data_IF_170528903464
#
_entry.id   IF_170528903464
#
_cell.length_a   1.000
_cell.length_b   1.000
_cell.length_c   1.000
_cell.angle_alpha   90.00
_cell.angle_beta   90.00
_cell.angle_gamma   90.00
#
_symmetry.space_group_name_H-M   'P 1'
#
loop_
_entity.id
_entity.type
_entity.pdbx_description
1 polymer ?
#
# COMPACT_ATOMS: atom_id res chain seq x y z
N UNK A 1 -11.86 -21.69 10.45
CA UNK A 1 -10.51 -21.67 10.44
C UNK A 1 -10.75 -20.00 11.31
N UNK A 2 -10.23 -20.12 12.96
CA UNK A 2 -10.89 -18.77 13.62
C UNK A 2 -9.77 -17.43 12.36
N UNK A 3 -10.97 -16.37 12.80
CA UNK A 3 -10.41 -15.54 11.66
C UNK A 3 -8.76 -14.63 12.25
N UNK A 4 -8.47 -14.77 13.18
CA UNK A 4 -6.93 -14.52 13.74
C UNK A 4 -6.04 -15.41 13.46
N UNK A 5 -5.91 -16.74 13.15
CA UNK A 5 -5.46 -17.62 12.51
C UNK A 5 -5.32 -17.37 10.79
N UNK A 6 -6.38 -17.13 10.20
CA UNK A 6 -6.16 -16.45 8.85
C UNK A 6 -5.67 -15.74 8.61
N UNK A 7 -5.24 -14.87 9.45
CA UNK A 7 -4.84 -13.38 9.57
C UNK A 7 -3.41 -13.86 9.78
N UNK A 8 -2.90 -14.29 10.76
CA UNK A 8 -1.44 -14.56 10.94
C UNK A 8 -1.37 -15.44 9.75
N UNK A 9 -1.61 -16.47 9.14
CA UNK A 9 -1.24 -17.30 7.53
C UNK A 9 -0.95 -16.17 6.94
N UNK A 10 -1.84 -15.11 6.28
CA UNK A 10 -1.61 -13.95 5.68
C UNK A 10 -0.50 -12.75 5.56
N UNK A 11 -0.53 -12.82 6.50
CA UNK A 11 0.42 -11.79 7.20
C UNK A 11 2.34 -12.55 6.98
N UNK A 12 2.29 -13.71 7.65
CA UNK A 12 3.37 -14.28 7.65
C UNK A 12 3.62 -15.13 6.02
N UNK A 13 2.56 -15.27 5.24
CA UNK A 13 2.60 -15.26 3.88
C UNK A 13 3.32 -14.04 2.88
N UNK A 14 2.95 -12.84 3.30
CA UNK A 14 3.61 -11.40 3.12
C UNK A 14 4.54 -11.36 3.28
N UNK A 15 5.12 -11.49 4.37
CA UNK A 15 6.46 -11.49 5.05
C UNK A 15 7.28 -12.74 4.58
N UNK A 16 6.67 -13.80 3.84
CA UNK A 16 7.43 -14.73 3.17
C UNK A 16 8.13 -14.49 1.02
N UNK A 17 6.60 -13.89 0.76
CA UNK A 17 6.92 -13.04 0.16
C UNK A 17 7.78 -11.97 -0.70
N UNK A 18 7.74 -11.11 0.32
CA UNK A 18 8.80 -10.42 0.20
C UNK A 18 10.43 -10.33 0.18
N UNK A 19 10.35 -11.49 1.38
CA UNK A 19 12.09 -12.40 1.22
C UNK A 19 12.09 -13.15 0.46
N UNK A 20 11.19 -13.56 -0.44
CA UNK A 20 11.24 -14.97 -1.52
C UNK A 20 11.73 -13.21 -2.75
N UNK A 21 11.21 -12.83 -2.73
CA UNK A 21 11.60 -11.63 -3.49
C UNK A 21 12.72 -10.51 -3.39
N UNK A 22 13.64 -10.96 -2.14
CA UNK A 22 14.75 -10.96 -1.98
C UNK A 22 14.36 -8.88 -1.49
N UNK A 23 13.42 -8.72 -1.11
CA UNK A 23 13.21 -7.66 0.09
C UNK A 23 13.78 -7.55 1.15
N UNK A 24 14.34 -6.22 1.45
CA UNK A 24 14.75 -5.78 2.77
C UNK A 24 13.89 -5.63 3.52
N UNK A 25 13.82 -6.28 4.93
CA UNK A 25 12.77 -5.70 5.73
C UNK A 25 13.20 -5.09 7.10
N UNK A 26 13.05 -3.87 7.13
CA UNK A 26 14.09 -3.31 8.39
C UNK A 26 12.25 -2.89 9.91
N UNK A 27 12.54 -3.23 10.95
CA UNK A 27 12.08 -2.73 12.02
C UNK A 27 12.49 -1.00 12.37
N UNK A 28 11.72 -0.46 12.45
CA UNK A 28 11.78 0.71 12.73
C UNK A 28 10.71 1.50 12.84
N UNK A 29 10.23 2.81 13.54
CA UNK A 29 9.42 3.67 13.04
C UNK A 29 9.14 4.25 12.01
N UNK A 30 7.69 4.18 11.65
CA UNK A 30 6.82 4.56 10.52
C UNK A 30 6.96 3.57 9.75
N UNK A 31 5.71 3.25 8.56
CA UNK A 31 5.66 2.73 7.77
C UNK A 31 5.98 3.29 6.02
N UNK A 32 6.71 2.45 5.71
CA UNK A 32 7.02 2.78 4.03
C UNK A 32 7.44 1.48 3.45
N UNK A 33 7.10 1.47 1.96
CA UNK A 33 7.76 0.82 0.78
C UNK A 33 8.10 1.57 0.21
N UNK A 34 9.94 1.55 -0.13
CA UNK A 34 11.17 2.23 -0.33
C UNK A 34 11.71 1.28 -1.60
N UNK A 35 10.72 1.27 -2.71
CA UNK A 35 11.05 1.14 -3.79
C UNK A 35 12.98 1.46 -4.45
N UNK A 36 13.99 0.30 -5.01
CA UNK A 36 15.05 0.65 -5.87
C UNK A 36 14.99 0.19 -7.09
N UNK A 37 15.90 0.99 -8.21
CA UNK A 37 15.35 1.14 -9.38
C UNK A 37 16.19 -0.53 -9.88
N UNK A 38 15.91 -1.80 -10.79
CA UNK A 38 16.19 -2.79 -11.27
C UNK A 38 16.73 -3.55 -10.14
N UNK A 39 16.29 -3.30 -8.92
CA UNK A 39 16.64 -4.24 -7.88
C UNK A 39 15.53 -4.05 -6.91
N UNK A 40 15.15 -5.29 -6.06
CA UNK A 40 13.80 -5.26 -4.75
C UNK A 40 14.50 -3.97 -3.94
N UNK A 41 13.24 -3.64 -3.64
CA UNK A 41 13.36 -2.10 -2.62
C UNK A 41 13.63 -2.69 -1.02
N UNK A 42 12.98 -1.41 -0.13
CA UNK A 42 12.96 -2.04 1.54
C UNK A 42 11.56 -1.47 1.72
N UNK A 43 11.33 -2.64 2.75
CA UNK A 43 10.12 -2.98 3.58
C UNK A 43 10.23 -2.24 4.98
N UNK A 44 9.74 -1.06 5.20
CA UNK A 44 10.33 -0.24 6.54
C UNK A 44 8.94 -0.67 7.36
N UNK A 45 8.40 -0.93 8.66
CA UNK A 45 7.90 -1.43 9.09
C UNK A 45 7.81 -1.07 10.84
N UNK A 46 7.16 -0.39 11.22
CA UNK A 46 6.32 0.05 12.99
C UNK A 46 6.05 -1.57 13.60
N UNK A 47 6.93 -1.55 14.75
CA UNK A 47 6.20 -2.86 15.29
C UNK A 47 4.53 -2.77 15.93
N UNK A 48 3.87 -1.34 15.64
CA UNK A 48 2.81 -0.72 15.85
C UNK A 48 2.02 -0.12 14.97
N UNK A 49 1.77 -1.06 13.62
CA UNK A 49 1.90 -0.93 12.69
C UNK A 49 0.23 -1.21 12.23
N UNK A 50 -0.67 -0.97 12.35
CA UNK A 50 -1.94 -1.48 11.83
C UNK A 50 -1.62 -2.88 10.64
N UNK A 51 -2.69 -3.64 10.54
CA UNK A 51 -2.55 -4.72 9.31
C UNK A 51 -3.34 -3.48 8.26
N UNK A 52 -3.95 -2.77 8.26
CA UNK A 52 -4.34 -1.69 6.85
C UNK A 52 -2.87 -1.30 6.25
N UNK A 53 -2.34 -0.35 7.53
CA UNK A 53 -0.96 -0.25 6.74
C UNK A 53 -0.11 -0.84 6.27
N UNK A 54 0.26 -2.16 7.23
CA UNK A 54 1.34 -3.46 6.52
C UNK A 54 0.41 -3.86 5.28
N UNK A 55 -0.86 -3.73 5.07
CA UNK A 55 -1.18 -4.72 3.40
C UNK A 55 -1.13 -3.29 2.69
N UNK A 56 -1.34 -2.14 3.09
CA UNK A 56 -0.79 -0.92 1.82
C UNK A 56 0.51 -0.96 1.42
N UNK A 57 1.42 -1.30 2.04
CA UNK A 57 2.85 -0.62 1.92
C UNK A 57 3.17 -2.21 1.00
N UNK A 58 2.36 -3.62 1.39
CA UNK A 58 2.41 -5.24 0.97
C UNK A 58 1.82 -4.61 -0.84
N UNK A 59 0.83 -3.68 -1.07
CA UNK A 59 0.52 -3.11 -2.33
C UNK A 59 1.30 -2.55 -2.92
N UNK A 60 2.18 -1.80 -2.29
CA UNK A 60 2.88 -1.10 -3.32
C UNK A 60 4.28 -2.12 -3.53
N UNK A 61 4.75 -2.69 -2.79
CA UNK A 61 5.72 -3.99 -3.31
C UNK A 61 5.30 -4.85 -4.23
N UNK A 62 4.26 -5.37 -3.92
CA UNK A 62 3.48 -6.43 -4.97
C UNK A 62 3.70 -5.31 -6.36
N UNK A 63 3.19 -4.54 -6.67
CA UNK A 63 3.01 -3.20 -7.54
C UNK A 63 4.81 -3.29 -8.67
N UNK A 64 5.43 -2.83 -7.67
CA UNK A 64 7.09 -3.15 -7.79
C UNK A 64 7.74 -3.84 -8.61
N UNK A 65 7.44 -5.11 -7.68
CA UNK A 65 7.69 -6.81 -8.36
C UNK A 65 6.75 -6.70 -9.89
N UNK A 66 5.55 -6.65 -9.58
CA UNK A 66 4.86 -7.00 -11.11
C UNK A 66 5.51 -5.68 -12.54
N UNK A 67 5.97 -4.48 -11.82
CA UNK A 67 6.54 -3.91 -13.13
C UNK A 67 8.44 -3.88 -13.03
N UNK A 68 8.88 -5.48 -12.49
CA UNK A 68 10.28 -5.50 -12.53
C UNK A 68 11.16 -4.40 -11.91
N UNK A 69 10.60 -4.01 -10.39
CA UNK A 69 11.44 -2.83 -10.26
C UNK A 69 11.77 -1.51 -11.18
N UNK A 70 10.90 -0.80 -11.14
CA UNK A 70 11.10 0.09 -12.38
C UNK A 70 11.79 1.63 -10.88
N UNK A 71 11.33 1.45 -9.74
CA UNK A 71 11.92 2.16 -8.60
C UNK A 71 11.16 3.56 -9.22
N UNK A 72 11.33 4.67 -8.10
CA UNK A 72 9.81 5.68 -7.84
C UNK A 72 9.97 6.46 -9.00
N UNK A 73 10.86 6.61 -10.04
CA UNK A 73 10.65 7.34 -11.53
C UNK A 73 9.94 7.72 -12.22
N UNK A 74 8.99 6.30 -12.30
CA UNK A 74 8.12 6.69 -13.22
C UNK A 74 6.41 7.31 -12.41
N UNK A 75 6.59 7.27 -11.30
CA UNK A 75 5.42 7.69 -10.65
C UNK A 75 5.91 9.03 -10.60
N UNK A 76 7.07 9.90 -10.45
CA UNK A 76 7.16 10.78 -10.42
C UNK A 76 6.83 11.56 -12.01
N UNK A 77 6.97 10.83 -12.89
CA UNK A 77 6.96 11.45 -14.08
C UNK A 77 5.26 11.79 -14.95
N UNK A 78 4.90 10.49 -14.44
CA UNK A 78 2.96 10.40 -14.32
C UNK A 78 2.32 10.28 -13.54
N UNK A 79 1.90 11.52 -12.49
CA UNK A 79 1.17 11.57 -12.01
C UNK A 79 0.00 11.01 -11.54
N UNK A 80 -0.77 10.43 -12.68
CA UNK A 80 -2.14 10.17 -12.81
C UNK A 80 -1.77 8.19 -12.35
N UNK A 81 -0.66 7.88 -13.06
CA UNK A 81 -0.18 6.54 -12.99
C UNK A 81 0.58 6.56 -11.51
N UNK A 82 1.16 7.61 -10.63
CA UNK A 82 1.20 7.05 -8.76
C UNK A 82 0.24 7.50 -8.35
N UNK A 83 -1.03 8.16 -8.64
CA UNK A 83 -2.25 8.44 -7.74
C UNK A 83 -2.76 6.44 -8.17
N UNK A 84 -2.99 6.07 -9.28
CA UNK A 84 -3.97 5.03 -9.41
C UNK A 84 -2.89 3.33 -8.62
N UNK A 85 -1.77 3.86 -8.65
CA UNK A 85 -0.62 2.56 -7.71
C UNK A 85 -1.16 3.28 -6.11
N UNK A 86 -1.39 4.23 -5.48
CA UNK A 86 -1.99 4.88 -4.26
C UNK A 86 -3.59 4.17 -4.20
N UNK A 87 -4.06 4.59 -5.42
CA UNK A 87 -5.51 4.50 -5.10
C UNK A 87 -5.89 2.92 -4.64
N UNK A 88 -5.56 1.80 -5.13
CA UNK A 88 -5.25 0.27 -5.30
C UNK A 88 -4.55 0.08 -3.68
N UNK A 89 -3.81 0.51 -3.29
CA UNK A 89 -2.92 0.55 -2.01
C UNK A 89 -4.00 0.90 -1.02
N UNK A 90 -4.76 1.97 -0.60
CA UNK A 90 -6.11 2.62 0.05
C UNK A 90 -7.65 1.64 -0.12
N UNK A 91 -7.57 1.46 -1.54
CA UNK A 91 -8.90 -0.15 -1.64
C UNK A 91 -8.65 -0.90 -0.94
N UNK A 92 -6.96 -1.60 -0.68
CA UNK A 92 -6.77 -2.70 0.04
C UNK A 92 -6.72 -2.16 1.42
N UNK A 93 -6.98 -1.08 1.95
CA UNK A 93 -7.18 -1.16 3.09
C UNK A 93 -8.47 -0.43 3.44
N UNK A 94 -9.49 -0.19 2.72
CA UNK A 94 -10.88 -0.09 2.99
C UNK A 94 -11.33 -1.71 2.91
N UNK A 95 -11.13 -2.40 2.08
CA UNK A 95 -11.19 -3.81 1.98
C UNK A 95 -10.98 -4.42 3.62
N UNK A 96 -10.00 -4.00 3.51
CA UNK A 96 -8.61 -4.43 5.19
C UNK A 96 -10.25 -4.29 6.64
N UNK A 97 -10.45 -2.99 6.21
CA UNK A 97 -11.40 -1.99 7.26
C UNK A 97 -13.03 -2.92 7.37
N UNK A 98 -13.39 -3.35 5.88
CA UNK A 98 -14.74 -4.45 6.14
C UNK A 98 -14.66 -5.91 6.27
N UNK A 99 -13.02 -6.13 6.10
CA UNK A 99 -13.12 -7.79 6.77
C UNK A 99 -12.84 -7.96 8.19
N UNK A 100 -12.67 -6.38 8.65
CA UNK A 100 -12.36 -6.53 10.19
C UNK A 100 -13.65 -5.95 11.03
N UNK A 101 -14.84 -5.87 10.62
CA UNK A 101 -15.98 -5.00 10.72
C UNK A 101 -15.85 -3.61 11.84
N UNK A 102 -14.92 -3.00 11.61
CA UNK A 102 -14.44 -1.78 11.76
C UNK A 102 -15.33 -0.97 12.19
N UNK A 103 -15.66 0.11 12.91
CA UNK A 103 -16.45 1.18 12.87
C UNK A 103 -16.14 1.91 11.26
N UNK A 104 -17.56 2.53 11.29
CA UNK A 104 -17.71 3.04 10.08
C UNK A 104 -16.31 4.71 10.04
N UNK A 105 -16.71 5.27 11.20
CA UNK A 105 -15.75 6.38 11.40
C UNK A 105 -14.37 6.14 10.33
N UNK A 106 -13.84 4.82 11.03
CA UNK A 106 -12.40 4.59 10.44
C UNK A 106 -12.61 4.69 8.99
N UNK A 107 -13.35 3.99 8.82
CA UNK A 107 -13.87 3.75 6.91
C UNK A 107 -13.60 5.63 6.27
N UNK A 108 -14.68 6.08 6.69
CA UNK A 108 -14.53 7.45 6.32
C UNK A 108 -12.85 8.42 6.85
N UNK A 109 -12.24 8.01 7.64
CA UNK A 109 -10.90 8.39 7.27
C UNK A 109 -10.20 8.04 6.86
N UNK A 110 -10.09 6.44 6.60
CA UNK A 110 -9.07 5.96 5.46
C UNK A 110 -9.80 6.80 4.00
N UNK A 111 -11.02 6.86 3.52
CA UNK A 111 -11.23 7.68 2.62
C UNK A 111 -10.86 8.72 2.22
N UNK A 112 -11.18 9.76 3.37
CA UNK A 112 -10.51 11.11 3.58
C UNK A 112 -8.56 11.11 3.61
N UNK A 113 -8.17 9.92 3.81
CA UNK A 113 -7.04 10.14 3.54
C UNK A 113 -6.62 9.61 1.85
N UNK A 114 -7.70 8.90 1.43
CA UNK A 114 -7.23 8.51 0.08
C UNK A 114 -7.62 9.72 -0.65
N UNK A 115 -8.53 10.74 -0.44
CA UNK A 115 -8.80 12.16 -1.64
C UNK A 115 -7.94 12.98 -0.97
N UNK A 116 -7.34 12.97 -0.05
CA UNK A 116 -6.64 14.28 0.56
C UNK A 116 -4.80 13.67 -0.24
N UNK A 117 -4.51 12.84 -0.69
CA UNK A 117 -4.15 11.93 -0.83
C UNK A 117 -3.51 12.03 -2.86
N UNK A 118 -4.68 11.67 -3.44
CA UNK A 118 -5.58 12.48 -4.88
C UNK A 118 -5.17 13.87 -5.15
N UNK A 119 -5.24 14.85 -3.64
CA UNK A 119 -5.68 16.15 -3.63
C UNK A 119 -3.85 16.40 -4.02
N UNK A 120 -2.96 15.63 -3.24
CA UNK A 120 -1.39 15.99 -3.32
C UNK A 120 -0.99 15.61 -4.63
N UNK A 121 -1.30 14.21 -5.44
CA UNK A 121 -0.82 13.94 -6.45
C UNK A 121 -1.43 14.58 -7.94
N UNK A 122 -2.26 14.70 -7.68
CA UNK A 122 -2.93 15.34 -9.28
C UNK A 122 -3.77 16.64 -8.91
N UNK A 123 -2.91 17.46 -9.81
CA UNK A 123 -3.10 19.13 -9.87
C UNK A 123 -5.09 18.54 -10.28
N UNK A 124 -5.36 20.04 -9.56
CA UNK A 124 -7.21 20.48 -9.95
C UNK A 124 -7.82 20.08 -11.74
N UNK A 125 -6.94 20.27 -11.99
CA UNK A 125 -7.26 20.35 -13.96
C UNK A 125 -6.52 18.94 -14.54
N UNK A 126 -6.34 17.90 -13.82
CA UNK A 126 -5.60 16.46 -14.10
C UNK A 126 -6.97 15.70 -13.61
N UNK A 127 -7.06 16.14 -12.51
CA UNK A 127 -8.48 14.94 -11.97
C UNK A 127 -9.51 14.77 -12.96
N UNK A 128 -9.56 13.15 -13.05
CA UNK A 128 -9.37 11.98 -14.45
C UNK A 128 -10.83 12.87 -14.13
N UNK A 129 -11.88 12.92 -15.20
CA UNK A 129 -13.66 12.63 -14.90
C UNK A 129 -13.38 11.21 -15.56
N UNK A 130 -13.25 10.47 -15.02
CA UNK A 130 -13.43 9.18 -14.61
C UNK A 130 -14.66 8.70 -13.95
N UNK A 131 -15.91 9.07 -14.48
CA UNK A 131 -17.35 8.52 -14.31
C UNK A 131 -17.26 7.51 -13.70
N UNK A 132 -18.11 7.01 -12.38
CA UNK A 132 -18.70 5.75 -11.75
C UNK A 132 -18.08 4.57 -11.91
#
# INVERSE_FOLDING_TARGET
MPPSLLLFLQLRNSYRNLKAHGIEIEFREGMMYSPAKGRPGKFIISKDASIAAWRHEYQHALDDIAANYPGLGPYFEDPVEHWLMEKRAYEVEIRTAMEFDVPEELVARIREAMENRKRELLPPDVWPDYYE
#
